data_IF_749311409797
#
_entry.id   IF_749311409797
#
_cell.length_a   1.000
_cell.length_b   1.000
_cell.length_c   1.000
_cell.angle_alpha   90.00
_cell.angle_beta   90.00
_cell.angle_gamma   90.00
#
_symmetry.space_group_name_H-M   'P 1'
#
loop_
_entity.id
_entity.type
_entity.pdbx_description
1 polymer ?
#
# COMPACT_ATOMS: atom_id res chain seq x y z
N UNK A 1 -8.28 -1.90 21.36
CA UNK A 1 -7.36 -2.68 20.46
C UNK A 1 -6.44 -1.33 20.69
N UNK A 2 -5.34 -2.41 20.67
CA UNK A 2 -3.99 -2.05 20.89
C UNK A 2 -3.26 -1.18 19.60
N UNK A 3 -3.11 -0.30 19.14
CA UNK A 3 -2.10 0.73 18.16
C UNK A 3 -1.20 -0.44 17.68
N UNK A 4 -0.45 -0.44 16.63
CA UNK A 4 0.19 -1.65 16.12
C UNK A 4 1.45 -0.75 16.47
N UNK A 5 2.54 -1.94 17.16
CA UNK A 5 4.34 -1.09 17.19
C UNK A 5 4.38 -0.46 16.31
N UNK A 6 5.48 0.52 16.29
CA UNK A 6 6.63 1.03 15.22
C UNK A 6 7.18 0.16 14.32
N UNK A 7 7.39 -1.25 15.41
CA UNK A 7 8.56 -2.34 14.94
C UNK A 7 7.39 -2.83 13.62
N UNK A 8 6.17 -3.04 13.88
CA UNK A 8 5.14 -3.87 13.07
C UNK A 8 4.98 -2.85 11.95
N UNK A 9 4.82 -1.52 11.93
CA UNK A 9 4.56 -0.42 11.13
C UNK A 9 5.94 -0.88 10.41
N UNK A 10 6.57 -0.71 10.65
CA UNK A 10 8.45 -0.60 10.21
C UNK A 10 8.85 -1.84 8.89
N UNK A 11 7.83 -2.84 9.94
CA UNK A 11 8.27 -4.51 9.24
C UNK A 11 7.28 -4.36 8.10
N UNK A 12 6.04 -3.93 7.85
CA UNK A 12 5.36 -3.54 7.12
C UNK A 12 5.71 -2.77 6.21
N UNK A 13 5.70 -1.66 6.18
CA UNK A 13 6.41 -0.82 5.32
C UNK A 13 8.31 -1.43 5.14
N UNK A 14 8.64 -2.25 5.22
CA UNK A 14 10.16 -2.90 4.29
C UNK A 14 9.49 -3.96 3.97
N UNK A 15 8.27 -4.63 4.17
CA UNK A 15 8.12 -6.10 3.69
C UNK A 15 7.39 -5.47 2.48
N UNK A 16 6.33 -4.72 2.22
CA UNK A 16 5.88 -3.47 0.85
C UNK A 16 6.64 -3.11 0.15
N UNK A 17 8.21 -2.49 0.59
CA UNK A 17 9.18 -2.00 -0.32
C UNK A 17 10.13 -3.34 -1.01
N UNK A 18 10.18 -4.17 0.13
CA UNK A 18 10.47 -5.57 -1.06
C UNK A 18 10.04 -5.83 -1.73
N UNK A 19 8.68 -6.24 -1.79
CA UNK A 19 7.70 -6.69 -2.19
C UNK A 19 7.20 -6.08 -3.75
N UNK A 20 7.36 -4.75 -3.52
CA UNK A 20 6.82 -3.87 -4.15
C UNK A 20 7.81 -2.32 -4.44
N UNK A 21 8.83 -2.70 -6.06
CA UNK A 21 9.27 -1.59 -5.73
C UNK A 21 8.72 -0.11 -6.89
N UNK A 22 9.18 0.48 -6.71
CA UNK A 22 8.62 2.30 -7.23
C UNK A 22 8.25 1.69 -8.66
N UNK A 23 7.21 1.78 -9.54
CA UNK A 23 7.38 1.48 -10.63
C UNK A 23 6.12 0.18 -10.69
N UNK A 24 5.89 -0.77 -9.37
CA UNK A 24 4.84 -1.70 -9.77
C UNK A 24 3.96 -1.40 -9.74
N UNK A 25 3.41 -2.18 -10.93
CA UNK A 25 1.66 -2.39 -10.47
C UNK A 25 0.75 -2.99 -9.88
N UNK A 26 0.26 -2.00 -9.30
CA UNK A 26 -0.92 -2.83 -7.85
C UNK A 26 -2.00 -2.32 -8.33
N UNK A 27 -2.79 -2.77 -7.73
CA UNK A 27 -4.42 -2.61 -6.80
C UNK A 27 -4.07 -2.29 -5.58
N UNK A 28 -5.42 -0.87 -5.95
CA UNK A 28 -5.36 -0.22 -4.63
C UNK A 28 -6.65 0.06 -3.98
N UNK A 29 -7.30 -0.29 -2.78
CA UNK A 29 -8.62 0.55 -1.92
C UNK A 29 -8.84 1.51 -1.17
N UNK A 30 -9.50 2.46 -1.81
CA UNK A 30 -8.95 3.60 -0.83
C UNK A 30 -10.32 3.86 0.19
N UNK A 31 -11.52 2.46 0.31
CA UNK A 31 -12.15 2.85 1.19
C UNK A 31 -12.19 0.79 1.77
N UNK A 32 -13.13 0.06 2.02
CA UNK A 32 -13.27 -1.03 2.39
C UNK A 32 -12.42 -2.17 1.87
N UNK A 33 -11.23 -2.85 2.00
CA UNK A 33 -10.76 -3.79 1.14
C UNK A 33 -11.77 -5.33 0.56
N UNK A 34 -11.83 -4.85 -0.74
CA UNK A 34 -12.20 -5.80 -1.29
C UNK A 34 -14.24 -5.34 -1.81
N UNK A 35 -14.28 -3.99 -1.80
CA UNK A 35 -14.97 -3.37 -1.67
C UNK A 35 -14.82 -3.12 -3.28
N UNK A 36 -15.63 -3.77 -4.08
CA UNK A 36 -15.85 -3.88 -5.40
C UNK A 36 -14.24 -4.20 -5.85
N UNK A 37 -13.55 -3.75 -7.38
CA UNK A 37 -12.46 -4.06 -7.97
C UNK A 37 -11.52 -3.03 -7.54
N UNK A 38 -10.25 -3.09 -7.35
CA UNK A 38 -9.53 -1.91 -7.05
C UNK A 38 -9.40 -1.26 -7.68
N UNK A 39 -8.82 0.34 -7.56
CA UNK A 39 -8.32 0.73 -8.84
C UNK A 39 -6.66 0.44 -8.92
N UNK A 40 -6.56 0.63 -10.61
CA UNK A 40 -5.12 -0.14 -10.81
C UNK A 40 -4.18 1.45 -10.54
N UNK A 41 -2.94 0.97 -10.47
CA UNK A 41 -1.91 2.06 -10.41
C UNK A 41 -0.53 1.54 -10.23
N UNK A 42 0.52 2.47 -9.90
CA UNK A 42 1.56 2.14 -10.12
C UNK A 42 2.44 2.78 -8.70
N UNK A 43 3.28 1.65 -8.26
CA UNK A 43 3.89 2.43 -6.62
C UNK A 43 4.54 3.97 -7.19
N UNK A 44 4.39 4.86 -6.59
CA UNK A 44 5.12 6.14 -7.15
C UNK A 44 6.41 6.03 -6.14
N UNK A 45 6.22 5.99 -4.81
CA UNK A 45 7.09 6.13 -4.26
C UNK A 45 6.95 5.16 -3.01
N UNK A 46 8.72 4.60 -1.80
CA UNK A 46 8.61 3.97 -1.17
C UNK A 46 7.56 4.27 -0.16
N UNK A 47 7.11 3.04 0.22
CA UNK A 47 6.02 3.06 1.95
C UNK A 47 6.81 4.07 2.85
N UNK A 48 5.90 4.37 3.73
CA UNK A 48 6.31 5.14 4.67
C UNK A 48 5.51 4.82 6.15
N UNK A 49 5.70 5.06 7.14
CA UNK A 49 4.67 5.12 8.23
C UNK A 49 4.10 6.75 8.09
N UNK A 50 2.81 6.37 8.25
CA UNK A 50 2.63 8.26 8.49
C UNK A 50 1.70 8.03 9.91
N UNK A 51 2.04 9.17 10.09
CA UNK A 51 1.84 9.78 11.42
C UNK A 51 2.32 8.83 12.88
N UNK A 52 3.21 8.09 12.63
CA UNK A 52 3.03 6.88 13.34
C UNK A 52 2.44 5.75 13.72
N UNK A 53 1.10 5.84 13.34
CA UNK A 53 0.08 4.87 12.95
C UNK A 53 -0.09 4.50 11.87
N UNK A 54 0.11 4.38 10.95
CA UNK A 54 -0.40 3.59 9.73
C UNK A 54 0.82 3.73 8.54
N UNK A 55 1.24 2.70 8.03
CA UNK A 55 2.14 2.42 6.73
C UNK A 55 1.10 2.33 5.54
N UNK A 56 1.53 3.09 4.99
CA UNK A 56 1.07 3.96 3.41
C UNK A 56 2.46 4.04 2.60
N UNK A 57 1.41 3.98 1.31
CA UNK A 57 1.93 3.98 0.32
C UNK A 57 1.28 5.35 -0.94
N UNK A 58 2.27 5.91 -1.74
CA UNK A 58 1.90 6.88 -2.89
C UNK A 58 1.47 5.94 -4.06
N UNK A 59 0.66 5.77 -4.43
CA UNK A 59 -0.01 5.10 -5.98
C UNK A 59 -0.19 6.23 -7.21
N UNK A 60 0.54 5.70 -7.71
CA UNK A 60 0.18 6.93 -9.23
C UNK A 60 -1.28 6.22 -9.62
N UNK A 61 -2.34 7.42 -10.25
CA UNK A 61 -2.88 7.06 -10.44
C UNK A 61 -4.66 6.75 -9.16
N UNK A 62 -3.91 6.87 -7.91
CA UNK A 62 -4.86 7.28 -6.58
C UNK A 62 -4.54 8.29 -6.33
N UNK A 63 -5.32 9.26 -5.29
CA UNK A 63 -5.62 10.49 -4.85
C UNK A 63 -4.68 10.14 -3.72
N UNK A 64 -3.83 10.89 -3.00
CA UNK A 64 -3.32 10.52 -1.52
C UNK A 64 -2.49 9.54 -1.10
N UNK A 65 -2.84 8.88 -0.40
CA UNK A 65 -1.80 8.26 0.46
C UNK A 65 -2.50 6.90 0.76
N UNK A 66 -2.47 5.51 0.29
CA UNK A 66 -3.37 3.97 0.38
C UNK A 66 -2.30 3.61 1.81
N UNK A 67 -2.92 2.81 2.60
CA UNK A 67 -2.69 1.66 3.46
C UNK A 67 -2.26 0.65 2.86
N UNK A 68 -1.18 0.49 3.16
CA UNK A 68 -0.48 -0.79 2.65
C UNK A 68 -1.09 -2.11 2.65
N UNK A 69 -2.19 -1.91 3.73
CA UNK A 69 -2.54 -3.29 3.93
C UNK A 69 -3.91 -3.71 2.90
N UNK A 70 -4.27 -2.24 2.12
CA UNK A 70 -5.20 -2.04 0.75
C UNK A 70 -4.67 -2.10 -0.29
N UNK A 71 -3.24 -3.10 -0.53
CA UNK A 71 -2.41 -2.93 -2.08
C UNK A 71 -2.10 -4.32 -2.33
N UNK A 72 -2.65 -4.93 -3.60
CA UNK A 72 -2.61 -5.89 -3.75
C UNK A 72 -2.15 -6.28 -5.14
N UNK A 73 -0.93 -7.33 -5.33
CA UNK A 73 -0.17 -7.15 -6.53
C UNK A 73 -1.67 -7.58 -7.80
N UNK A 74 -1.27 -6.34 -8.87
CA UNK A 74 -2.06 -6.23 -9.92
C UNK A 74 -1.79 -7.27 -10.99
N UNK A 75 -2.63 -8.82 -10.86
CA UNK A 75 -1.52 -9.96 -11.97
C UNK A 75 -2.49 -9.74 -13.07
N UNK A 76 -1.07 -9.31 -13.96
CA UNK A 76 -1.40 -9.16 -15.48
C UNK A 76 -1.34 -10.76 -16.15
N UNK A 77 -2.26 -11.11 -16.66
CA UNK A 77 -2.68 -12.92 -17.41
C UNK A 77 -2.44 -12.19 -18.65
N UNK A 78 -1.38 -13.04 -19.35
CA UNK A 78 -1.35 -13.02 -21.14
C UNK A 78 -2.00 -14.15 -21.07
#
# INVERSE_FOLDING_TARGET
MRPPSPKKLQAEVDRFNKRFHVGSQVLAWTGHMGDGPGKPGTVKAPAYVLGGHTAVASIDGVRGCVAVSHIRARLIQH
#
